data_IF_408004456757
#
_entry.id   IF_408004456757
#
_cell.length_a   1.000
_cell.length_b   1.000
_cell.length_c   1.000
_cell.angle_alpha   90.00
_cell.angle_beta   90.00
_cell.angle_gamma   90.00
#
_symmetry.space_group_name_H-M   'P 1'
#
loop_
_entity.id
_entity.type
_entity.pdbx_description
1 polymer ?
#
# COMPACT_ATOMS: atom_id res chain seq x y z
N UNK A 1 13.96 -5.64 10.03
CA UNK A 1 14.16 -5.58 8.39
C UNK A 1 13.63 -6.26 8.10
N UNK A 2 13.03 -5.86 7.18
CA UNK A 2 11.65 -6.68 6.00
C UNK A 2 12.86 -7.77 5.40
N UNK A 3 12.48 -9.47 5.06
CA UNK A 3 12.60 -10.28 4.30
C UNK A 3 11.94 -10.44 3.35
N UNK A 4 12.06 -9.29 1.89
CA UNK A 4 11.10 -9.28 0.96
C UNK A 4 10.97 -10.75 0.02
N UNK A 5 12.46 -11.70 0.44
CA UNK A 5 12.30 -12.98 -0.05
C UNK A 5 11.27 -14.15 0.52
N UNK A 6 11.03 -13.46 1.76
CA UNK A 6 9.54 -14.67 2.59
C UNK A 6 8.45 -14.08 1.77
N UNK A 7 8.32 -13.14 1.37
CA UNK A 7 6.86 -12.82 1.34
C UNK A 7 6.22 -13.84 -0.13
N UNK A 8 4.88 -14.06 0.02
CA UNK A 8 4.14 -14.83 -1.07
C UNK A 8 2.70 -14.04 -1.44
N UNK A 9 2.56 -13.24 -1.02
CA UNK A 9 1.35 -11.99 -0.73
C UNK A 9 1.47 -10.82 -0.91
N UNK A 10 1.16 -10.05 -1.88
CA UNK A 10 1.14 -8.50 -1.55
C UNK A 10 0.24 -7.81 -2.57
N UNK A 11 -0.35 -6.46 -2.34
CA UNK A 11 -1.52 -5.80 -2.30
C UNK A 11 -0.81 -4.95 -3.29
N UNK A 12 -0.74 -4.41 -4.42
CA UNK A 12 -0.49 -3.30 -4.94
C UNK A 12 -1.26 -2.40 -5.14
N UNK A 13 -1.59 -1.26 -4.81
CA UNK A 13 -2.82 0.08 -4.81
C UNK A 13 -2.00 0.85 -5.41
N UNK A 14 -2.78 1.36 -6.38
CA UNK A 14 -2.59 2.44 -7.43
C UNK A 14 -3.11 3.73 -6.54
N UNK A 15 -2.54 4.77 -6.51
CA UNK A 15 -2.51 5.99 -5.77
C UNK A 15 -3.42 6.87 -6.36
N UNK A 16 -3.39 6.53 -7.92
CA UNK A 16 -4.88 7.28 -8.83
C UNK A 16 -6.26 6.93 -8.59
N UNK A 17 -6.39 5.47 -7.43
CA UNK A 17 -7.78 4.98 -7.36
C UNK A 17 -8.22 5.30 -6.26
N UNK A 18 -9.43 5.74 -6.54
CA UNK A 18 -10.25 5.81 -5.14
C UNK A 18 -10.34 4.57 -3.67
N UNK A 19 -9.74 4.18 -2.90
CA UNK A 19 -10.11 3.23 -1.73
C UNK A 19 -10.78 3.83 -0.92
N UNK A 20 -11.70 3.07 -0.52
CA UNK A 20 -12.75 3.58 0.71
C UNK A 20 -11.15 2.95 2.07
N UNK A 21 -12.02 3.94 3.29
CA UNK A 21 -10.77 3.68 4.53
C UNK A 21 -11.17 1.95 5.35
N UNK A 22 -12.65 1.48 5.06
CA UNK A 22 -12.79 0.39 5.48
C UNK A 22 -12.18 -0.70 4.40
N UNK A 23 -12.21 -0.50 3.14
CA UNK A 23 -11.44 -1.54 2.19
C UNK A 23 -10.00 -1.69 2.17
N UNK A 24 -9.05 -0.47 2.44
CA UNK A 24 -7.98 -0.10 3.13
C UNK A 24 -7.61 -0.82 4.39
N UNK A 25 -8.20 -0.77 5.73
CA UNK A 25 -8.53 -1.48 7.01
C UNK A 25 -8.67 -2.94 6.36
N UNK A 26 -9.31 -3.45 5.74
CA UNK A 26 -9.67 -5.06 5.00
C UNK A 26 -8.37 -5.68 4.51
N UNK A 27 -7.47 -4.65 3.35
CA UNK A 27 -6.17 -4.99 3.28
C UNK A 27 -5.71 -4.91 3.92
N UNK A 28 -4.93 -3.91 4.82
CA UNK A 28 -3.74 -3.59 5.75
C UNK A 28 -4.11 -5.09 6.95
N UNK A 29 -5.13 -5.61 7.02
CA UNK A 29 -5.26 -6.42 8.21
C UNK A 29 -5.47 -8.21 7.51
N UNK A 30 -5.44 -8.31 6.29
CA UNK A 30 -6.02 -9.73 5.76
C UNK A 30 -4.76 -10.26 5.72
N UNK A 31 -3.40 -10.28 6.41
CA UNK A 31 -2.24 -11.16 6.74
C UNK A 31 -1.52 -11.04 5.33
N UNK A 32 -1.81 -10.33 4.61
CA UNK A 32 -1.00 -9.90 3.37
C UNK A 32 0.45 -9.90 4.17
N UNK A 33 2.19 -9.69 3.25
CA UNK A 33 3.00 -9.58 3.49
C UNK A 33 3.63 -8.33 3.54
N UNK A 34 2.92 -7.16 2.46
CA UNK A 34 3.24 -6.30 2.27
C UNK A 34 2.19 -5.60 1.03
N UNK A 35 1.70 -4.06 1.37
CA UNK A 35 1.09 -3.10 0.70
C UNK A 35 2.43 -2.66 0.14
N UNK A 36 2.30 -2.32 -1.76
CA UNK A 36 3.02 -1.60 -2.29
C UNK A 36 2.24 0.03 -3.02
N UNK A 37 2.59 0.97 -2.67
CA UNK A 37 2.24 1.69 -3.26
C UNK A 37 2.54 2.22 -4.87
N UNK A 38 2.27 1.73 -5.60
CA UNK A 38 2.42 2.16 -7.15
C UNK A 38 1.45 2.22 -8.23
N UNK A 39 1.71 2.99 -9.50
CA UNK A 39 0.90 3.37 -10.47
C UNK A 39 1.50 3.68 -11.74
N UNK A 40 0.88 3.93 -12.70
CA UNK A 40 1.46 4.37 -13.90
C UNK A 40 1.04 5.33 -14.24
N UNK A 41 -0.07 5.88 -14.84
CA UNK A 41 -0.51 7.07 -14.99
C UNK A 41 -1.55 8.09 -14.34
N UNK A 42 -1.06 9.21 -14.10
CA UNK A 42 -1.67 9.97 -12.76
C UNK A 42 -1.28 10.10 -11.38
N UNK A 43 -0.20 9.45 -11.34
CA UNK A 43 0.84 9.15 -10.30
C UNK A 43 1.09 10.93 -9.75
N UNK A 44 0.54 11.16 -8.34
CA UNK A 44 1.10 12.30 -8.07
C UNK A 44 1.54 12.59 -6.74
N UNK A 45 2.54 13.44 -6.23
CA UNK A 45 3.33 13.40 -4.99
C UNK A 45 2.05 13.53 -3.81
N UNK A 46 1.04 13.95 -4.13
CA UNK A 46 0.05 13.94 -3.39
C UNK A 46 -1.08 13.08 -3.18
N UNK A 47 -0.94 12.32 -4.08
CA UNK A 47 -2.07 11.22 -4.31
C UNK A 47 -1.43 10.21 -3.27
N UNK A 48 0.33 9.98 -3.77
CA UNK A 48 1.04 8.88 -2.99
C UNK A 48 1.16 8.82 -1.19
N UNK A 49 1.32 10.69 -0.74
CA UNK A 49 1.84 10.82 0.20
C UNK A 49 0.13 10.36 1.23
N UNK A 50 -1.21 11.00 0.72
CA UNK A 50 -2.10 10.44 1.06
C UNK A 50 -2.22 8.91 1.16
N UNK A 51 -2.25 8.08 0.49
CA UNK A 51 -2.31 7.06 0.61
C UNK A 51 -0.98 6.11 1.62
N UNK A 52 0.20 6.69 1.77
CA UNK A 52 1.17 6.36 2.64
C UNK A 52 0.63 6.66 3.96
N UNK A 53 0.15 7.73 4.24
CA UNK A 53 -0.43 8.50 5.47
C UNK A 53 -1.44 7.49 6.22
N UNK A 54 -2.13 7.03 4.89
CA UNK A 54 -3.37 6.16 5.26
C UNK A 54 -3.09 5.08 5.80
N UNK A 55 -1.98 3.89 5.11
CA UNK A 55 -1.20 2.67 5.28
C UNK A 55 -0.67 2.91 6.93
N UNK A 56 -0.06 4.20 7.25
CA UNK A 56 1.05 3.84 8.34
C UNK A 56 0.54 3.73 9.82
N UNK A 57 -0.82 3.58 9.51
CA UNK A 57 -1.68 3.47 10.64
C UNK A 57 -1.40 1.78 10.92
N UNK A 58 -1.09 1.38 9.87
CA UNK A 58 -1.08 -0.55 10.55
C UNK A 58 -0.11 -1.05 10.55
N UNK A 59 0.23 -1.97 10.85
CA UNK A 59 1.89 -2.91 11.24
C UNK A 59 2.43 -3.07 9.28
N UNK A 60 1.81 -3.96 8.96
CA UNK A 60 2.05 -4.35 7.74
C UNK A 60 2.76 -3.35 6.60
N UNK A 61 4.14 -4.49 6.31
CA UNK A 61 5.15 -3.69 5.51
C UNK A 61 4.42 -2.49 4.03
N UNK A 62 4.80 -1.06 4.15
CA UNK A 62 4.33 -0.31 3.23
C UNK A 62 5.33 -0.36 2.33
N UNK A 63 5.34 -0.28 1.24
CA UNK A 63 6.68 -0.61 0.28
C UNK A 63 6.39 0.92 -1.22
N UNK A 64 6.86 2.28 -1.24
CA UNK A 64 6.49 2.81 -2.84
C UNK A 64 7.23 2.36 -3.62
N UNK A 65 7.05 2.04 -4.96
CA UNK A 65 7.31 1.11 -6.28
C UNK A 65 7.53 2.94 -6.74
N UNK A 66 8.67 2.68 -7.63
CA UNK A 66 9.68 3.85 -8.46
C UNK A 66 10.26 3.11 -9.44
#
# INVERSE_FOLDING_TARGET
MYDIRQWRHVFKLDPNKEISDEQLERICESGTDAVIVGGTDDVTLENVLELLARIRRFSVPCVLEI
#
